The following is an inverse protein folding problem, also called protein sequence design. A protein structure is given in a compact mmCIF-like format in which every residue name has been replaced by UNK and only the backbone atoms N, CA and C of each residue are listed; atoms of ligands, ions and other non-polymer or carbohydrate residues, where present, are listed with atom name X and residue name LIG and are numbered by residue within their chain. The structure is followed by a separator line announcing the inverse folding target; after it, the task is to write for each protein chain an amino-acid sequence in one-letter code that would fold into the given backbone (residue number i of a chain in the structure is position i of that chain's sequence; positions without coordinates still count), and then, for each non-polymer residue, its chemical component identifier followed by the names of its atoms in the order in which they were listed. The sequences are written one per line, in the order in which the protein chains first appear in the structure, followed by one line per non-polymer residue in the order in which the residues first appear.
data_IF_275710135175
#
_entry.id   IF_275710135175
#
_cell.length_a   1.000
_cell.length_b   1.000
_cell.length_c   1.000
_cell.angle_alpha   90.00
_cell.angle_beta   90.00
_cell.angle_gamma   90.00
#
_symmetry.space_group_name_H-M   'P 1'
#
loop_
_entity.id
_entity.type
_entity.pdbx_description
1 polymer ?
#
# COMPACT_ATOMS: atom_id res chain seq x y z
N UNK A 1 15.74 -30.81 -5.90
CA UNK A 1 15.84 -29.55 -4.93
C UNK A 1 14.21 -29.21 -4.51
N UNK A 2 13.60 -29.71 -3.50
CA UNK A 2 12.44 -29.05 -3.45
C UNK A 2 13.07 -27.57 -2.74
N UNK A 3 11.90 -26.71 -3.06
CA UNK A 3 12.03 -25.57 -2.57
C UNK A 3 11.97 -25.53 -1.24
N UNK A 4 12.97 -25.53 -0.19
CA UNK A 4 13.28 -25.07 1.04
C UNK A 4 12.04 -24.13 1.87
N UNK A 5 11.92 -22.91 1.06
CA UNK A 5 11.17 -21.55 0.96
C UNK A 5 9.75 -22.17 1.16
N UNK A 6 9.12 -22.70 0.72
CA UNK A 6 7.73 -23.67 0.60
C UNK A 6 7.13 -24.27 1.89
N UNK A 7 8.60 -24.85 2.08
CA UNK A 7 7.60 -25.68 3.62
C UNK A 7 7.44 -25.05 4.38
N UNK A 8 8.27 -23.98 4.80
CA UNK A 8 8.56 -23.04 5.84
C UNK A 8 7.63 -22.48 6.19
N UNK A 9 7.27 -21.61 5.01
CA UNK A 9 6.20 -20.66 5.54
C UNK A 9 4.66 -20.80 4.70
N UNK A 10 4.51 -22.31 4.53
CA UNK A 10 2.91 -22.35 3.91
C UNK A 10 2.62 -23.90 4.51
N UNK A 11 1.22 -23.93 5.05
CA UNK A 11 0.50 -25.05 5.47
C UNK A 11 0.16 -25.62 3.82
N UNK A 12 0.49 -26.79 3.63
CA UNK A 12 -0.45 -27.29 2.84
C UNK A 12 -0.65 -28.63 3.13
N UNK A 13 -2.00 -29.37 3.09
CA UNK A 13 -2.69 -30.94 3.35
C UNK A 13 -3.58 -30.54 1.82
N UNK A 14 -2.47 -32.40 1.43
CA UNK A 14 -3.36 -32.63 -0.03
C UNK A 14 -4.98 -33.85 1.04
N UNK A 15 -6.01 -33.43 0.01
CA UNK A 15 -6.62 -34.69 0.31
C UNK A 15 -7.22 -35.26 -1.22
N UNK A 16 -7.84 -36.61 -0.76
CA UNK A 16 -8.16 -37.06 -1.79
C UNK A 16 -7.73 -38.47 -2.33
N UNK A 17 -7.65 -39.10 -3.42
CA UNK A 17 -7.12 -40.03 -3.75
C UNK A 17 -5.89 -40.13 -4.86
N UNK A 18 -4.94 -41.17 -5.19
CA UNK A 18 -3.61 -41.03 -6.10
C UNK A 18 -3.78 -41.47 -7.68
N UNK A 19 -5.17 -40.99 -7.87
CA UNK A 19 -5.52 -40.78 -9.50
C UNK A 19 -4.44 -40.03 -10.26
N UNK A 20 -5.02 -39.59 -11.21
CA UNK A 20 -4.47 -38.28 -11.92
C UNK A 20 -3.54 -37.81 -11.98
N UNK A 21 -3.03 -36.71 -13.38
CA UNK A 21 -1.77 -36.15 -13.25
C UNK A 21 -1.62 -34.97 -11.82
N UNK A 22 -0.17 -35.33 -11.50
CA UNK A 22 -0.21 -34.47 -10.34
C UNK A 22 -0.27 -32.81 -11.34
N UNK A 23 -0.79 -31.63 -10.32
CA UNK A 23 -0.81 -30.30 -10.69
C UNK A 23 -0.07 -29.36 -9.20
N UNK A 24 0.53 -28.88 -9.35
CA UNK A 24 1.14 -28.10 -8.31
C UNK A 24 1.64 -26.24 -8.96
N UNK A 25 0.46 -25.57 -8.45
CA UNK A 25 0.50 -24.19 -8.45
C UNK A 25 0.62 -23.30 -7.33
N UNK A 26 1.69 -22.93 -6.94
CA UNK A 26 1.83 -21.73 -6.24
C UNK A 26 2.58 -20.59 -6.28
N UNK A 27 1.90 -19.33 -5.64
CA UNK A 27 2.86 -17.64 -6.63
C UNK A 27 3.50 -17.44 -5.38
N UNK A 28 4.54 -17.67 -5.37
CA UNK A 28 6.11 -17.46 -4.93
C UNK A 28 6.06 -15.77 -4.51
N UNK A 29 5.11 -15.06 -5.87
CA UNK A 29 5.21 -13.51 -6.38
C UNK A 29 4.48 -13.03 -5.10
N UNK A 30 3.54 -13.70 -4.18
CA UNK A 30 2.74 -12.98 -3.07
C UNK A 30 1.27 -12.83 -3.82
N UNK A 31 1.44 -13.15 -5.31
CA UNK A 31 -0.49 -13.54 -5.42
C UNK A 31 -1.35 -14.20 -4.89
N UNK A 32 -2.52 -13.52 -4.48
CA UNK A 32 -3.74 -14.30 -3.65
C UNK A 32 -4.73 -14.54 -4.72
N UNK A 33 -4.97 -15.51 -4.68
CA UNK A 33 -6.18 -16.29 -5.31
C UNK A 33 -7.66 -15.21 -5.38
N UNK A 34 -8.19 -14.54 -6.11
CA UNK A 34 -9.07 -13.81 -6.15
C UNK A 34 -10.27 -14.63 -6.31
N UNK A 35 -10.44 -15.49 -7.21
CA UNK A 35 -11.57 -15.99 -7.29
C UNK A 35 -11.28 -17.57 -7.44
N UNK A 36 -12.66 -18.06 -6.96
CA UNK A 36 -12.50 -19.52 -7.41
C UNK A 36 -13.50 -20.07 -8.28
N UNK A 37 -13.66 -21.16 -9.02
CA UNK A 37 -14.97 -21.52 -9.67
C UNK A 37 -14.70 -23.36 -9.66
N UNK A 38 -16.05 -23.71 -9.89
CA UNK A 38 -16.38 -25.15 -9.17
C UNK A 38 -17.02 -25.69 -10.03
N UNK A 39 -17.12 -26.94 -10.58
CA UNK A 39 -17.63 -27.87 -11.34
C UNK A 39 -17.63 -29.49 -10.33
N UNK A 40 -19.10 -29.94 -10.55
CA UNK A 40 -19.19 -31.23 -9.51
C UNK A 40 -20.53 -31.84 -10.94
N UNK A 41 -20.05 -33.22 -10.32
CA UNK A 41 -21.46 -34.83 -11.21
C UNK A 41 -21.66 -35.12 -9.87
N UNK A 42 -22.68 -36.18 -10.08
CA UNK A 42 -23.37 -36.61 -8.71
C UNK A 42 -22.44 -36.87 -8.06
N UNK A 43 -21.07 -37.72 -7.81
CA UNK A 43 -20.50 -38.45 -7.26
C UNK A 43 -18.92 -37.84 -6.97
N UNK A 44 -17.97 -36.77 -7.38
CA UNK A 44 -17.38 -36.05 -7.33
C UNK A 44 -17.14 -34.67 -7.69
N UNK A 45 -15.91 -34.10 -7.47
CA UNK A 45 -15.44 -32.55 -7.62
C UNK A 45 -15.09 -32.69 -9.08
N UNK A 46 -15.59 -32.01 -10.29
CA UNK A 46 -15.11 -32.49 -11.52
C UNK A 46 -13.35 -31.47 -11.88
N UNK A 47 -14.09 -30.15 -11.29
CA UNK A 47 -12.35 -29.01 -11.80
C UNK A 47 -12.97 -28.02 -10.77
N UNK A 48 -11.91 -27.18 -10.41
CA UNK A 48 -12.22 -25.77 -10.22
C UNK A 48 -10.42 -24.96 -10.99
N UNK A 49 -11.47 -24.25 -11.24
CA UNK A 49 -10.56 -22.55 -12.06
C UNK A 49 -10.34 -21.88 -10.79
N UNK A 50 -8.94 -21.35 -10.67
CA UNK A 50 -8.94 -20.45 -9.83
C UNK A 50 -8.21 -19.03 -10.60
N UNK A 51 -8.55 -17.83 -10.21
CA UNK A 51 -7.68 -16.67 -10.32
C UNK A 51 -7.05 -16.19 -10.06
N UNK A 52 -6.02 -15.23 -9.87
CA UNK A 52 -4.99 -14.57 -9.49
C UNK A 52 -5.15 -13.12 -9.66
N UNK A 53 -5.66 -12.39 -8.46
CA UNK A 53 -5.69 -11.25 -8.60
C UNK A 53 -4.52 -10.53 -9.71
N UNK A 54 -4.67 -9.41 -10.48
CA UNK A 54 -4.29 -8.54 -11.09
C UNK A 54 -4.42 -7.39 -11.45
N UNK A 55 -3.96 -6.52 -9.63
CA UNK A 55 -3.51 -5.23 -9.76
C UNK A 55 -4.72 -4.88 -9.38
N UNK A 56 -4.78 -3.51 -8.85
CA UNK A 56 -5.45 -2.46 -8.46
C UNK A 56 -6.87 -1.99 -8.52
N UNK A 57 -7.86 -2.93 -9.49
CA UNK A 57 -9.31 -2.42 -9.59
C UNK A 57 -10.37 -3.88 -9.63
N UNK A 58 -9.39 -4.50 -8.55
CA UNK A 58 -10.86 -5.75 -8.24
C UNK A 58 -10.65 -7.29 -9.81
N UNK A 59 -12.09 -7.62 -10.02
CA UNK A 59 -11.70 -9.07 -10.69
C UNK A 59 -12.29 -8.15 -12.30
N UNK A 60 -10.91 -9.05 -12.83
CA UNK A 60 -11.00 -9.16 -14.26
C UNK A 60 -11.59 -10.41 -15.08
N UNK A 61 -12.48 -10.94 -16.03
CA UNK A 61 -11.88 -12.01 -17.06
C UNK A 61 -10.44 -11.76 -17.47
N UNK A 62 -9.71 -11.14 -17.51
CA UNK A 62 -8.24 -11.55 -18.21
C UNK A 62 -7.28 -11.80 -17.14
N UNK A 63 -7.66 -11.92 -16.05
CA UNK A 63 -6.99 -12.40 -14.48
C UNK A 63 -5.98 -13.66 -15.02
N UNK A 64 -5.02 -13.71 -14.82
CA UNK A 64 -4.46 -15.36 -14.72
C UNK A 64 -4.87 -15.93 -14.06
N UNK A 65 -5.68 -17.35 -14.78
CA UNK A 65 -6.31 -17.91 -14.46
C UNK A 65 -5.69 -19.77 -14.78
N UNK A 66 -5.64 -20.71 -13.89
CA UNK A 66 -5.70 -21.86 -13.77
C UNK A 66 -7.02 -22.93 -13.90
N UNK A 67 -7.13 -23.62 -14.85
CA UNK A 67 -7.93 -24.76 -15.20
C UNK A 67 -7.65 -26.30 -14.62
N UNK A 68 -7.94 -27.03 -13.46
CA UNK A 68 -7.47 -28.29 -13.39
C UNK A 68 -9.04 -29.10 -13.26
N UNK A 69 -8.47 -30.75 -13.60
CA UNK A 69 -9.82 -31.25 -14.43
C UNK A 69 -10.62 -30.38 -15.22
N UNK A 70 -11.91 -30.73 -15.03
CA UNK A 70 -12.74 -30.17 -16.59
C UNK A 70 -13.87 -29.87 -15.96
N UNK A 71 -14.12 -28.60 -16.78
CA UNK A 71 -15.49 -28.14 -16.63
C UNK A 71 -16.80 -29.12 -17.07
N UNK A 72 -16.82 -29.99 -16.26
CA UNK A 72 -18.10 -31.27 -16.67
C UNK A 72 -18.87 -31.56 -15.52
N UNK A 73 -20.12 -31.85 -15.48
CA UNK A 73 -21.20 -31.81 -14.46
C UNK A 73 -21.73 -30.79 -14.75
N UNK A 74 -22.25 -30.53 -13.65
CA UNK A 74 -23.04 -28.96 -13.30
C UNK A 74 -21.80 -28.05 -12.38
N UNK A 75 -22.21 -26.39 -12.86
CA UNK A 75 -21.46 -25.91 -12.15
C UNK A 75 -21.57 -25.81 -10.60
N UNK A 76 -21.18 -25.44 -10.03
CA UNK A 76 -21.62 -25.72 -8.42
C UNK A 76 -21.08 -24.04 -7.44
N UNK A 77 -20.92 -23.03 -8.74
CA UNK A 77 -20.48 -21.56 -8.12
C UNK A 77 -19.07 -20.88 -8.48
N UNK A 78 -19.40 -19.70 -8.09
CA UNK A 78 -17.87 -19.20 -8.27
C UNK A 78 -17.73 -18.25 -6.94
N UNK A 79 -16.92 -18.12 -6.13
CA UNK A 79 -16.31 -16.96 -5.56
C UNK A 79 -15.60 -16.30 -5.54
N UNK A 80 -15.74 -14.95 -5.45
CA UNK A 80 -14.79 -13.95 -5.28
C UNK A 80 -14.44 -13.45 -4.21
N UNK A 81 -13.54 -13.05 -4.15
CA UNK A 81 -12.52 -12.67 -2.47
C UNK A 81 -12.53 -11.25 -3.02
N UNK A 82 -12.89 -9.89 -1.83
CA UNK A 82 -13.22 -8.81 -1.91
C UNK A 82 -11.84 -8.76 -1.12
N UNK A 83 -11.52 -7.60 -1.70
CA UNK A 83 -10.05 -6.77 -1.05
C UNK A 83 -10.01 -7.27 0.11
N UNK A 84 -8.51 -7.94 0.55
CA UNK A 84 -8.79 -8.10 1.96
C UNK A 84 -9.32 -9.37 3.06
N UNK A 85 -9.76 -9.60 2.00
CA UNK A 85 -10.61 -11.30 2.74
C UNK A 85 -10.12 -11.97 2.98
N UNK A 86 -10.17 -13.15 3.78
CA UNK A 86 -9.18 -14.10 4.23
C UNK A 86 -9.91 -15.01 4.69
N UNK A 87 -9.64 -16.53 4.40
CA UNK A 87 -9.82 -17.67 4.60
C UNK A 87 -9.80 -18.08 6.30
N UNK A 88 -11.03 -18.09 6.81
CA UNK A 88 -11.20 -18.30 8.86
C UNK A 88 -11.24 -19.57 8.97
N UNK A 89 -11.78 -20.74 7.93
CA UNK A 89 -11.97 -22.16 8.21
C UNK A 89 -11.54 -22.48 6.69
N UNK A 90 -11.62 -24.07 6.49
CA UNK A 90 -11.12 -24.46 5.59
C UNK A 90 -11.35 -26.10 5.69
N UNK A 91 -12.29 -26.43 5.01
CA UNK A 91 -12.52 -27.91 4.96
C UNK A 91 -12.35 -28.71 3.57
N UNK A 92 -12.15 -29.72 3.83
CA UNK A 92 -11.76 -31.01 2.23
C UNK A 92 -12.32 -32.11 2.66
N UNK A 93 -13.53 -32.47 1.64
CA UNK A 93 -14.36 -34.08 1.67
C UNK A 93 -13.94 -34.81 1.03
N UNK A 94 -13.45 -36.09 1.35
CA UNK A 94 -13.13 -36.77 0.30
C UNK A 94 -14.48 -37.78 -0.22
N UNK A 95 -14.85 -38.23 -1.41
CA UNK A 95 -15.82 -39.36 -1.62
C UNK A 95 -15.45 -40.80 -2.54
N UNK A 96 -15.91 -41.27 -2.27
CA UNK A 96 -15.55 -42.72 -3.62
C UNK A 96 -16.64 -43.39 -4.26
N UNK A 97 -16.01 -42.96 -5.66
CA UNK A 97 -17.15 -43.79 -6.83
C UNK A 97 -15.92 -45.02 -7.51
N UNK A 98 -16.47 -45.93 -7.79
CA UNK A 98 -16.09 -46.61 -9.08
C UNK A 98 -14.55 -47.52 -8.05
N UNK A 99 -14.86 -48.01 -7.26
CA UNK A 99 -13.27 -47.74 -6.52
C UNK A 99 -12.51 -47.03 -6.06
N UNK A 100 -12.30 -45.87 -6.44
CA UNK A 100 -11.37 -44.57 -6.41
C UNK A 100 -12.03 -43.58 -5.63
N UNK A 101 -10.37 -42.90 -4.90
CA UNK A 101 -10.81 -41.66 -3.73
C UNK A 101 -11.01 -40.36 -5.08
N UNK A 102 -12.09 -39.62 -4.36
CA UNK A 102 -11.76 -38.51 -4.83
C UNK A 102 -12.06 -37.12 -4.04
N UNK A 103 -11.73 -36.09 -4.64
CA UNK A 103 -12.56 -35.03 -4.02
C UNK A 103 -13.81 -34.54 -3.90
N UNK A 104 -14.63 -34.68 -3.21
CA UNK A 104 -16.16 -34.62 -3.07
C UNK A 104 -17.03 -33.40 -2.68
N UNK A 105 -15.86 -32.82 -2.09
CA UNK A 105 -16.21 -31.01 -2.02
C UNK A 105 -15.03 -30.65 -0.82
N UNK A 106 -15.55 -29.18 -0.79
CA UNK A 106 -14.76 -28.36 -0.16
C UNK A 106 -15.74 -26.79 0.53
N UNK A 107 -15.48 -26.74 1.80
CA UNK A 107 -16.04 -25.27 2.25
C UNK A 107 -15.15 -24.23 2.85
N UNK A 108 -15.10 -23.33 2.59
CA UNK A 108 -14.41 -22.23 3.32
C UNK A 108 -15.57 -20.87 3.59
N UNK A 109 -15.12 -20.70 4.71
CA UNK A 109 -15.69 -19.13 5.74
C UNK A 109 -14.62 -18.61 5.94
N UNK A 110 -15.18 -17.05 5.31
CA UNK A 110 -13.90 -16.41 5.11
C UNK A 110 -14.07 -15.13 6.70
N UNK A 111 -13.18 -14.41 6.46
CA UNK A 111 -13.13 -12.58 7.14
C UNK A 111 -14.19 -12.44 7.43
N UNK A 112 -15.20 -11.93 5.93
CA UNK A 112 -16.46 -11.05 5.92
C UNK A 112 -17.62 -12.11 6.49
N UNK A 113 -17.75 -13.14 6.85
CA UNK A 113 -18.91 -14.38 7.04
C UNK A 113 -19.15 -15.00 6.26
N UNK A 114 -18.82 -14.92 4.65
CA UNK A 114 -19.50 -15.63 3.19
C UNK A 114 -19.05 -16.93 3.53
N UNK A 115 -19.89 -17.68 2.62
CA UNK A 115 -19.47 -19.13 3.04
C UNK A 115 -19.55 -19.69 1.32
N UNK A 116 -18.40 -20.04 1.19
CA UNK A 116 -18.58 -21.14 0.01
C UNK A 116 -18.49 -22.80 -0.03
N UNK A 117 -19.78 -23.23 -0.20
CA UNK A 117 -19.66 -24.77 -0.05
C UNK A 117 -19.81 -25.84 -1.76
N UNK A 118 -18.89 -25.85 -2.63
CA UNK A 118 -19.00 -26.77 -3.73
C UNK A 118 -18.86 -28.02 -3.18
N UNK A 119 -20.10 -28.32 -3.48
CA UNK A 119 -19.74 -30.41 -3.67
C UNK A 119 -20.75 -30.87 -4.33
N UNK A 120 -19.98 -32.44 -4.39
CA UNK A 120 -20.87 -33.52 -4.89
C UNK A 120 -22.46 -33.78 -4.59
N UNK A 121 -22.78 -34.21 -5.03
CA UNK A 121 -24.27 -34.66 -5.07
C UNK A 121 -25.04 -35.95 -3.88
N UNK A 122 -24.02 -36.77 -3.84
CA UNK A 122 -23.95 -38.00 -2.63
C UNK A 122 -23.14 -37.83 -1.37
N UNK A 123 -23.48 -38.77 -0.95
CA UNK A 123 -23.07 -38.25 0.55
C UNK A 123 -22.19 -38.91 1.95
N UNK A 124 -21.15 -39.78 0.49
CA UNK A 124 -20.44 -40.64 2.17
C UNK A 124 -18.89 -39.86 1.73
N UNK A 125 -19.15 -39.27 2.87
CA UNK A 125 -17.85 -37.99 3.21
C UNK A 125 -17.09 -38.14 4.25
N UNK A 126 -15.37 -38.41 4.37
CA UNK A 126 -14.77 -37.85 5.44
C UNK A 126 -14.15 -36.63 5.45
N UNK A 127 -14.61 -35.30 6.12
CA UNK A 127 -13.82 -34.67 6.88
C UNK A 127 -12.36 -33.96 6.83
N UNK A 128 -11.96 -33.29 6.03
CA UNK A 128 -10.40 -33.28 6.65
C UNK A 128 -10.42 -31.70 6.69
N UNK A 129 -10.58 -31.18 8.46
CA UNK A 129 -10.22 -29.75 8.53
C UNK A 129 -8.93 -29.30 8.81
N UNK A 130 -8.78 -28.28 7.77
CA UNK A 130 -6.77 -27.75 7.60
C UNK A 130 -7.00 -26.36 8.19
N UNK A 131 -5.92 -26.76 8.84
CA UNK A 131 -5.08 -24.89 9.56
C UNK A 131 -4.78 -24.37 8.43
N UNK A 132 -5.81 -22.90 8.44
CA UNK A 132 -5.95 -21.95 7.80
C UNK A 132 -4.83 -20.95 7.89
N UNK A 133 -3.97 -20.81 9.16
CA UNK A 133 -3.12 -20.15 9.28
C UNK A 133 -3.48 -18.90 9.00
N UNK A 134 -2.44 -17.78 8.77
CA UNK A 134 -2.99 -16.72 8.25
C UNK A 134 -4.43 -16.56 7.68
N UNK A 135 -4.41 -17.14 6.76
CA UNK A 135 -6.11 -17.22 5.81
C UNK A 135 -6.39 -17.15 4.21
N UNK A 136 -4.76 -16.27 4.13
CA UNK A 136 -4.32 -15.72 2.87
C UNK A 136 -3.87 -17.41 2.01
N UNK A 137 -4.68 -17.15 0.58
CA UNK A 137 -4.43 -18.57 -0.28
C UNK A 137 -3.35 -17.76 -1.59
N UNK A 138 -2.48 -18.67 -1.54
CA UNK A 138 -1.19 -18.43 -2.17
C UNK A 138 -0.71 -19.01 -3.43
N UNK A 139 -2.04 -20.55 -3.86
CA UNK A 139 -2.37 -21.13 -4.83
C UNK A 139 -2.83 -22.48 -4.28
N UNK A 140 -2.86 -23.78 -5.27
CA UNK A 140 -3.62 -25.04 -5.38
C UNK A 140 -2.38 -25.95 -5.72
N UNK A 141 -2.34 -26.93 -4.71
CA UNK A 141 -2.02 -28.49 -5.49
C UNK A 141 -2.30 -29.72 -5.27
N UNK A 142 -2.41 -30.49 -5.92
CA UNK A 142 -3.02 -32.22 -6.07
C UNK A 142 -2.84 -32.81 -7.29
N UNK A 143 -4.19 -33.42 -7.58
CA UNK A 143 -4.16 -34.02 -8.91
C UNK A 143 -5.31 -34.41 -9.40
N UNK A 144 -5.47 -34.55 -10.66
CA UNK A 144 -6.27 -33.77 -11.52
C UNK A 144 -6.37 -34.88 -13.10
N UNK A 145 -7.40 -35.36 -13.52
CA UNK A 145 -7.74 -36.22 -14.46
C UNK A 145 -9.19 -35.47 -15.26
N UNK A 146 -9.75 -36.68 -15.54
CA UNK A 146 -11.24 -36.00 -15.94
C UNK A 146 -12.01 -35.58 -14.78
N UNK A 147 -11.71 -35.57 -13.40
CA UNK A 147 -11.91 -35.16 -11.78
C UNK A 147 -11.10 -35.11 -11.22
N UNK A 148 -11.51 -33.80 -9.87
CA UNK A 148 -10.28 -33.33 -9.05
C UNK A 148 -10.38 -34.78 -8.08
N UNK A 149 -9.00 -35.54 -8.43
CA UNK A 149 -8.57 -36.60 -7.63
C UNK A 149 -7.91 -36.52 -6.40
N UNK A 150 -7.44 -35.11 -5.99
CA UNK A 150 -6.82 -35.07 -4.89
C UNK A 150 -6.89 -33.14 -4.81
N UNK A 151 -6.63 -32.42 -3.67
CA UNK A 151 -6.79 -31.03 -3.57
C UNK A 151 -6.47 -30.60 -2.18
N UNK A 152 -5.54 -29.73 -2.39
CA UNK A 152 -5.16 -28.95 -1.42
C UNK A 152 -4.83 -27.30 -1.98
N UNK A 153 -4.95 -26.34 -0.79
CA UNK A 153 -4.28 -25.16 -0.55
C UNK A 153 -3.10 -24.85 0.01
N UNK A 154 -2.08 -23.88 -0.40
CA UNK A 154 -1.29 -23.37 0.01
C UNK A 154 -1.50 -22.17 0.60
N UNK A 155 -1.28 -22.19 1.83
CA UNK A 155 -1.75 -21.30 3.02
C UNK A 155 -1.29 -20.59 3.80
N UNK A 156 -1.12 -19.12 4.09
CA UNK A 156 -0.04 -18.72 4.52
C UNK A 156 0.16 -19.40 6.12
N UNK A 157 1.31 -19.63 7.10
CA UNK A 157 1.34 -19.60 8.23
C UNK A 157 1.02 -18.57 8.85
N UNK A 158 0.43 -18.46 10.59
CA UNK A 158 0.28 -17.06 11.09
C UNK A 158 1.36 -16.24 10.57
N UNK A 159 0.99 -14.95 10.44
CA UNK A 159 2.08 -13.75 10.43
C UNK A 159 1.83 -13.15 11.68
N UNK A 160 3.16 -12.71 11.91
CA UNK A 160 2.61 -11.90 12.91
C UNK A 160 3.29 -10.45 13.17
N UNK A 161 4.03 -10.09 11.53
CA UNK A 161 4.11 -8.83 11.16
C UNK A 161 4.34 -8.87 9.52
N UNK A 162 4.04 -7.53 8.76
CA UNK A 162 4.28 -7.33 7.40
C UNK A 162 4.53 -6.08 7.59
N UNK A 163 6.25 -6.16 6.56
CA UNK A 163 7.25 -4.82 6.49
C UNK A 163 7.06 -4.51 5.18
N UNK A 164 7.02 -3.45 4.54
CA UNK A 164 7.68 -2.97 3.11
C UNK A 164 9.08 -2.53 3.47
N UNK A 165 9.52 -2.65 2.87
CA UNK A 165 11.27 -2.44 3.09
C UNK A 165 12.22 -2.54 1.47
N UNK A 166 13.64 -1.82 1.23
CA UNK A 166 13.85 -1.50 0.02
C UNK A 166 13.19 -1.02 -0.89
N UNK A 167 12.41 0.01 -0.43
CA UNK A 167 11.58 1.00 -1.19
C UNK A 167 12.71 1.71 -2.69
N UNK A 168 12.77 1.52 -3.79
CA UNK A 168 13.35 2.02 -4.91
C UNK A 168 11.66 2.57 -5.81
N UNK A 169 12.74 3.85 -5.62
CA UNK A 169 11.52 4.58 -6.72
C UNK A 169 12.37 5.16 -7.82
N UNK A 170 11.42 4.70 -8.69
CA UNK A 170 11.72 4.99 -10.39
C UNK A 170 12.09 6.81 -10.38
N UNK A 171 13.78 6.62 -10.90
CA UNK A 171 14.12 7.95 -10.96
C UNK A 171 12.86 8.25 -12.36
N UNK A 172 11.99 9.48 -11.58
CA UNK A 172 11.51 10.96 -12.37
C UNK A 172 12.01 11.71 -11.87
N UNK A 173 12.12 13.17 -12.93
CA UNK A 173 11.82 14.60 -12.36
C UNK A 173 11.04 14.55 -11.29
N UNK A 174 11.26 15.27 -10.26
CA UNK A 174 10.04 15.79 -9.36
C UNK A 174 9.55 17.16 -9.45
N UNK A 175 8.31 17.26 -9.39
CA UNK A 175 7.81 18.32 -10.03
C UNK A 175 8.16 19.31 -9.47
N UNK A 176 8.50 20.70 -9.90
CA UNK A 176 9.26 21.58 -9.52
C UNK A 176 8.25 22.38 -8.44
N UNK A 177 8.59 22.66 -6.63
CA UNK A 177 8.16 23.25 -5.93
C UNK A 177 7.30 24.39 -6.25
N UNK A 178 5.78 24.22 -6.16
CA UNK A 178 4.83 25.93 -5.82
C UNK A 178 5.37 26.70 -4.71
N UNK A 179 5.78 27.85 -5.44
CA UNK A 179 5.79 28.96 -4.00
C UNK A 179 4.42 29.64 -4.46
N UNK A 180 3.92 30.11 -2.83
CA UNK A 180 3.03 30.42 -2.47
C UNK A 180 3.58 31.47 -1.48
N UNK A 181 2.99 32.95 -1.71
CA UNK A 181 2.68 34.13 -1.61
C UNK A 181 1.96 34.31 -0.36
N UNK A 182 2.50 34.45 0.96
CA UNK A 182 0.90 34.79 1.89
C UNK A 182 0.76 36.46 2.01
N UNK A 183 1.51 37.01 2.01
CA UNK A 183 1.86 38.29 2.05
C UNK A 183 2.87 39.39 1.22
N UNK A 184 2.26 40.45 1.05
CA UNK A 184 3.50 41.40 0.57
C UNK A 184 3.01 42.90 0.93
N UNK A 185 3.48 43.37 2.45
CA UNK A 185 2.95 44.49 2.90
C UNK A 185 4.16 45.65 2.90
N UNK A 186 3.79 46.68 3.11
CA UNK A 186 5.19 47.37 3.18
C UNK A 186 4.50 48.53 4.56
N UNK A 187 5.49 49.12 5.36
CA UNK A 187 5.50 50.16 6.29
C UNK A 187 6.20 50.84 5.98
N UNK A 188 6.02 52.59 6.37
CA UNK A 188 6.88 53.65 5.92
C UNK A 188 7.29 54.63 7.42
N UNK A 189 8.28 54.44 8.07
CA UNK A 189 8.42 55.43 9.02
C UNK A 189 9.22 56.77 8.73
N UNK A 190 9.14 57.78 8.82
CA UNK A 190 8.68 59.14 8.06
C UNK A 190 9.25 59.42 9.20
N UNK A 191 9.76 59.14 10.72
CA UNK A 191 9.60 59.94 11.78
C UNK A 191 11.24 59.59 12.26
N UNK A 192 11.80 60.44 13.47
CA UNK A 192 12.96 60.01 13.82
C UNK A 192 13.13 58.86 14.84
N UNK A 193 12.27 58.43 15.09
CA UNK A 193 12.28 57.37 15.66
C UNK A 193 12.05 56.03 15.50
N UNK A 194 12.40 54.72 15.84
CA UNK A 194 12.21 53.55 15.31
C UNK A 194 10.58 53.10 15.90
N UNK A 195 9.95 52.66 14.62
CA UNK A 195 8.08 51.71 14.77
C UNK A 195 8.23 50.48 15.03
N UNK A 196 7.34 50.17 15.54
CA UNK A 196 7.25 48.45 15.92
C UNK A 196 5.90 48.48 15.49
N UNK A 197 5.51 47.03 14.90
CA UNK A 197 4.26 46.75 14.42
C UNK A 197 4.31 44.94 14.45
N UNK A 198 3.45 44.60 14.65
CA UNK A 198 3.19 42.78 14.15
C UNK A 198 2.22 43.05 13.73
N UNK A 199 2.61 41.59 12.69
CA UNK A 199 2.03 41.10 11.69
C UNK A 199 1.44 40.04 11.63
N UNK A 200 0.39 39.62 11.94
CA UNK A 200 -0.12 38.06 11.97
C UNK A 200 -0.93 37.90 10.63
N UNK A 201 -0.52 36.50 10.61
CA UNK A 201 -0.59 35.54 9.58
C UNK A 201 -1.06 33.94 9.95
N UNK A 202 -1.69 33.08 9.05
CA UNK A 202 -2.17 31.92 8.92
C UNK A 202 -1.47 31.36 7.47
N UNK A 203 -1.38 30.17 7.78
CA UNK A 203 -0.94 29.33 6.69
C UNK A 203 -1.20 27.74 6.78
N UNK A 204 -1.55 26.40 6.48
CA UNK A 204 -1.84 25.52 6.41
C UNK A 204 -0.39 24.66 6.42
N UNK A 205 0.08 24.39 7.24
CA UNK A 205 1.21 23.35 7.36
C UNK A 205 0.64 21.51 6.67
N UNK A 206 1.25 21.08 5.68
CA UNK A 206 1.11 19.50 5.69
C UNK A 206 1.78 18.47 5.67
N UNK A 207 1.89 17.55 5.60
CA UNK A 207 2.49 16.30 5.44
C UNK A 207 2.25 15.02 5.38
N UNK A 208 2.14 14.48 3.83
CA UNK A 208 1.79 13.22 3.45
C UNK A 208 2.68 12.40 2.96
N UNK A 209 2.29 10.93 2.95
CA UNK A 209 2.67 9.96 2.55
C UNK A 209 1.61 8.74 2.23
N UNK A 210 1.87 7.92 1.26
CA UNK A 210 0.80 7.36 0.53
C UNK A 210 1.82 5.78 0.17
N UNK A 211 1.95 4.72 0.38
CA UNK A 211 2.25 3.66 -0.90
C UNK A 211 1.08 3.08 -1.25
N UNK A 212 0.33 2.96 -2.09
CA UNK A 212 -0.33 1.73 -2.75
C UNK A 212 0.55 0.77 -3.22
N UNK A 213 -0.23 -0.21 -2.69
CA UNK A 213 0.15 -1.93 -3.28
C UNK A 213 -0.45 -2.22 -4.16
N UNK A 214 -0.26 -2.91 -5.04
CA UNK A 214 -1.58 -3.47 -5.70
C UNK A 214 -1.41 -5.13 -5.51
N UNK A 215 -0.89 -5.70 -4.14
CA UNK A 215 -0.89 -7.58 -3.62
C UNK A 215 -1.61 -7.27 -2.79
N UNK A 216 -2.70 -8.10 -2.52
CA UNK A 216 -3.86 -8.27 -1.60
C UNK A 216 -3.75 -8.67 0.14
N UNK A 217 -2.25 -8.97 -0.05
CA UNK A 217 -1.98 -9.00 1.52
C UNK A 217 -1.56 -7.71 2.48
N UNK A 218 -1.40 -6.58 1.49
CA UNK A 218 -0.87 -5.24 2.74
C UNK A 218 -2.83 -4.59 2.54
N UNK A 219 -3.92 -4.94 1.79
CA UNK A 219 -4.85 -4.73 2.43
C UNK A 219 -5.84 -5.80 3.64
N UNK A 220 -4.80 -6.95 3.61
CA UNK A 220 -5.35 -7.72 4.60
C UNK A 220 -5.02 -7.62 6.23
N UNK A 221 -3.91 -6.44 6.45
CA UNK A 221 -3.14 -6.68 7.58
C UNK A 221 -2.30 -5.19 8.04
N UNK A 222 -1.96 -4.63 8.63
CA UNK A 222 -1.48 -3.54 9.14
C UNK A 222 0.02 -3.96 8.48
N UNK A 223 0.39 -2.87 7.67
CA UNK A 223 2.09 -2.99 7.02
C UNK A 223 2.67 -2.07 8.06
N UNK A 224 3.55 -2.30 8.54
CA UNK A 224 4.89 -1.46 8.72
C UNK A 224 5.69 -1.01 7.52
N UNK A 225 6.24 0.36 7.47
CA UNK A 225 7.26 1.02 6.50
C UNK A 225 8.51 1.61 6.78
N UNK A 226 9.42 1.03 5.62
CA UNK A 226 10.68 1.55 5.90
C UNK A 226 11.44 2.39 4.95
N UNK A 227 11.55 3.06 4.61
CA UNK A 227 11.54 3.75 3.32
C UNK A 227 12.45 5.26 2.79
N UNK A 228 13.44 5.46 1.97
CA UNK A 228 13.69 6.66 2.33
C UNK A 228 12.02 7.56 1.46
N UNK A 229 12.00 8.79 1.74
CA UNK A 229 10.60 9.90 1.04
C UNK A 229 11.16 10.95 0.75
N UNK A 230 10.72 11.66 -0.38
CA UNK A 230 11.27 12.77 -1.10
C UNK A 230 10.14 13.91 0.06
N UNK A 231 10.86 14.74 0.60
CA UNK A 231 10.72 16.06 1.35
C UNK A 231 10.87 16.74 0.47
N UNK A 232 10.07 18.48 0.82
CA UNK A 232 10.60 19.85 0.85
C UNK A 232 11.20 20.14 1.92
N UNK A 233 12.88 21.15 1.31
CA UNK A 233 13.30 21.57 2.86
C UNK A 233 13.70 23.07 1.84
N UNK A 234 14.18 24.25 3.00
CA UNK A 234 14.33 25.47 1.93
C UNK A 234 15.76 25.02 2.66
N UNK A 235 16.50 25.42 1.28
CA UNK A 235 17.71 25.44 0.93
C UNK A 235 18.59 26.70 1.23
N UNK A 236 19.99 27.13 0.63
CA UNK A 236 20.47 28.22 0.87
C UNK A 236 19.87 29.26 -0.01
N UNK A 237 19.70 30.82 -0.47
CA UNK A 237 19.02 31.67 -1.19
C UNK A 237 17.30 31.83 -0.68
N UNK A 238 17.03 30.63 0.24
CA UNK A 238 15.72 30.79 0.35
C UNK A 238 14.58 29.93 -0.47
N UNK A 239 15.21 29.00 -1.36
CA UNK A 239 14.90 28.25 -2.53
C UNK A 239 14.41 27.24 -1.64
N UNK A 240 13.38 26.34 -2.30
CA UNK A 240 12.85 24.82 -1.64
C UNK A 240 13.46 23.83 -2.86
N UNK A 241 13.93 23.01 -2.81
CA UNK A 241 14.36 21.47 -2.83
C UNK A 241 14.35 20.48 -2.20
N UNK A 242 13.57 19.32 -3.23
CA UNK A 242 13.39 17.71 -2.96
C UNK A 242 14.58 17.38 -2.08
N UNK A 243 14.46 16.92 -0.99
CA UNK A 243 15.87 16.15 -0.65
C UNK A 243 14.27 14.55 0.34
N UNK A 244 15.56 13.60 0.47
CA UNK A 244 15.03 12.33 0.64
C UNK A 244 15.42 12.14 1.60
N UNK A 245 15.01 11.78 3.14
CA UNK A 245 14.78 11.90 4.61
C UNK A 245 14.21 10.19 4.10
N UNK A 246 14.80 9.37 5.47
CA UNK A 246 14.37 8.09 5.61
C UNK A 246 13.58 8.22 6.87
N UNK A 247 12.67 7.17 6.67
CA UNK A 247 11.02 7.57 7.53
C UNK A 247 10.92 5.94 7.69
N UNK A 248 10.15 5.73 8.91
CA UNK A 248 9.80 4.40 9.22
C UNK A 248 8.35 4.45 9.72
N UNK A 249 7.34 3.90 9.46
CA UNK A 249 6.01 3.76 9.67
C UNK A 249 4.82 2.68 10.35
N UNK A 250 3.91 2.75 10.83
CA UNK A 250 3.05 1.54 10.82
C UNK A 250 2.27 1.48 10.34
N UNK A 251 1.60 2.30 9.14
CA UNK A 251 0.81 2.15 8.22
C UNK A 251 1.78 2.74 6.92
N UNK A 252 0.51 2.28 5.57
CA UNK A 252 1.01 2.42 4.34
C UNK A 252 0.25 3.77 3.85
N UNK A 253 -0.55 4.54 4.82
CA UNK A 253 -0.75 6.21 4.51
C UNK A 253 -0.73 6.88 6.09
N UNK A 254 0.07 7.87 5.85
CA UNK A 254 -0.48 9.17 7.01
C UNK A 254 0.08 10.52 6.56
N UNK A 255 -1.03 10.88 6.61
CA UNK A 255 -1.42 12.81 6.70
C UNK A 255 -1.65 13.39 7.91
N UNK A 256 -0.55 14.50 8.20
CA UNK A 256 -0.95 15.50 8.80
C UNK A 256 -1.42 16.81 8.24
N UNK A 257 -2.10 17.36 9.17
CA UNK A 257 -2.66 18.69 8.65
C UNK A 257 -3.01 19.61 9.79
N UNK A 258 -2.30 21.12 9.86
CA UNK A 258 -2.17 21.76 10.76
C UNK A 258 -2.61 23.35 10.44
N UNK A 259 -3.36 23.74 10.87
CA UNK A 259 -3.51 25.24 10.85
C UNK A 259 -2.58 25.87 11.56
N UNK A 260 -1.25 26.85 11.37
CA UNK A 260 -0.53 27.29 11.86
C UNK A 260 -0.57 28.88 11.88
N UNK A 261 -1.22 29.83 13.12
CA UNK A 261 -1.68 31.05 13.19
C UNK A 261 -0.21 31.61 13.96
N UNK A 262 0.70 32.68 13.60
CA UNK A 262 1.83 33.08 14.23
C UNK A 262 1.75 34.91 13.95
N UNK A 263 2.61 35.55 14.76
CA UNK A 263 2.74 36.84 14.21
C UNK A 263 4.47 36.96 14.33
N UNK A 264 4.57 38.27 13.26
CA UNK A 264 6.07 38.53 12.89
C UNK A 264 6.25 39.74 13.24
N UNK A 265 7.06 39.78 14.23
CA UNK A 265 7.75 41.65 15.00
C UNK A 265 8.13 41.96 13.88
N UNK A 266 7.65 43.62 13.22
CA UNK A 266 8.13 44.08 12.43
C UNK A 266 8.95 45.25 12.60
N UNK A 267 10.14 45.99 12.73
CA UNK A 267 10.62 47.41 13.38
C UNK A 267 10.91 47.75 12.08
N UNK A 268 10.61 49.48 11.54
CA UNK A 268 10.82 49.78 10.77
C UNK A 268 11.59 51.13 11.28
N UNK A 269 12.91 51.21 10.93
CA UNK A 269 13.84 52.04 10.64
C UNK A 269 13.76 53.31 11.14
N UNK A 270 13.93 54.86 11.94
CA UNK A 270 13.16 56.01 11.22
C UNK A 270 14.47 56.71 9.54
N UNK A 271 13.51 56.82 8.89
CA UNK A 271 13.31 57.46 7.92
C UNK A 271 13.79 56.35 6.81
N UNK A 272 12.66 55.21 6.77
CA UNK A 272 12.40 54.00 5.80
C UNK A 272 11.44 53.40 5.59
N UNK A 273 11.34 52.89 4.57
CA UNK A 273 10.05 51.83 4.06
C UNK A 273 10.85 50.35 4.30
N UNK A 274 10.24 49.71 5.23
CA UNK A 274 10.67 47.88 5.34
C UNK A 274 9.05 47.25 4.31
N UNK A 275 9.69 46.74 3.50
CA UNK A 275 8.76 46.25 2.81
C UNK A 275 8.33 44.49 3.71
N UNK A 276 7.50 43.75 3.79
CA UNK A 276 7.20 42.57 4.16
C UNK A 276 7.17 41.68 3.36
N UNK A 277 8.02 40.43 2.98
CA UNK A 277 7.46 39.28 2.05
C UNK A 277 7.55 37.88 2.44
N UNK A 278 6.41 37.33 2.57
CA UNK A 278 6.40 36.05 3.39
C UNK A 278 5.75 34.92 2.25
N UNK A 279 6.23 34.30 2.43
CA UNK A 279 5.85 33.28 1.25
C UNK A 279 6.61 31.79 1.74
N UNK A 280 6.16 30.62 1.77
CA UNK A 280 6.29 28.72 1.36
C UNK A 280 6.46 28.05 0.16
N UNK A 281 6.76 27.22 0.52
CA UNK A 281 6.37 26.21 -0.97
C UNK A 281 5.66 24.84 -0.15
N UNK A 282 5.13 24.60 -1.36
CA UNK A 282 4.71 23.45 -1.30
C UNK A 282 4.26 22.49 -2.29
N UNK A 283 4.50 21.04 -2.39
CA UNK A 283 5.54 20.28 -3.11
C UNK A 283 4.32 19.15 -3.16
N UNK A 284 3.72 18.21 -4.05
CA UNK A 284 3.40 16.70 -3.89
C UNK A 284 3.45 16.14 -5.69
N UNK A 285 4.32 15.09 -4.90
CA UNK A 285 4.67 14.27 -5.94
C UNK A 285 4.26 12.67 -6.19
N UNK A 286 4.38 11.66 -7.39
CA UNK A 286 3.66 10.68 -7.57
C UNK A 286 4.82 9.92 -8.46
N UNK A 287 5.40 9.12 -7.38
CA UNK A 287 6.32 7.88 -7.59
C UNK A 287 5.76 6.43 -7.85
N UNK A 288 6.63 5.82 -9.22
CA UNK A 288 6.36 4.37 -9.20
C UNK A 288 7.82 4.08 -8.40
N UNK A 289 7.26 3.38 -7.54
CA UNK A 289 8.15 2.14 -6.67
C UNK A 289 7.92 0.72 -6.45
N UNK A 290 9.06 -0.04 -6.56
CA UNK A 290 9.36 -1.39 -5.91
C UNK A 290 9.71 -1.56 -4.46
N UNK A 291 9.33 -2.53 -4.16
CA UNK A 291 9.50 -2.41 -2.63
C UNK A 291 9.90 -4.07 -2.54
N UNK A 292 10.45 -4.78 -1.01
CA UNK A 292 10.24 -5.71 -0.51
C UNK A 292 9.25 -6.08 0.13
N UNK A 293 8.23 -6.86 0.28
CA UNK A 293 7.12 -7.38 1.64
C UNK A 293 7.44 -8.54 2.50
N UNK A 294 7.73 -8.52 3.41
CA UNK A 294 8.43 -9.75 4.09
C UNK A 294 7.21 -9.90 4.83
N UNK A 295 6.60 -10.78 4.95
CA UNK A 295 5.93 -11.31 6.09
C UNK A 295 6.98 -12.12 7.28
N UNK A 296 6.96 -12.22 8.57
CA UNK A 296 6.92 -12.73 9.31
C UNK A 296 6.04 -13.66 10.08
N UNK A 297 6.67 -14.89 10.12
CA UNK A 297 5.47 -15.58 10.74
C UNK A 297 5.44 -15.59 12.01
N UNK A 298 4.71 -16.19 12.88
CA UNK A 298 4.60 -16.56 14.51
C UNK A 298 5.33 -17.48 14.79
N UNK A 299 6.34 -16.90 15.45
CA UNK A 299 7.98 -17.79 16.09
C UNK A 299 8.99 -17.26 15.73
N UNK A 300 9.06 -16.00 14.63
CA UNK A 300 9.71 -14.90 14.41
C UNK A 300 11.60 -15.93 13.59
N UNK A 301 11.34 -16.94 13.69
CA UNK A 301 12.90 -17.09 12.74
C UNK A 301 12.48 -17.66 10.95
N UNK A 302 11.09 -16.98 10.34
CA UNK A 302 10.64 -17.57 9.23
C UNK A 302 9.53 -16.27 8.44
N UNK A 303 10.46 -16.26 7.52
CA UNK A 303 10.15 -15.06 6.67
C UNK A 303 9.41 -15.32 5.35
N UNK A 304 8.26 -14.86 4.58
CA UNK A 304 8.51 -15.07 2.82
C UNK A 304 8.07 -13.57 2.98
N UNK A 305 9.03 -13.50 1.94
CA UNK A 305 8.90 -12.44 1.09
C UNK A 305 8.75 -12.44 -0.55
N UNK A 306 8.40 -11.48 -0.61
CA UNK A 306 8.05 -11.20 -1.87
C UNK A 306 8.55 -10.01 -2.80
N UNK A 307 8.82 -9.36 -3.75
CA UNK A 307 8.93 -7.97 -4.37
C UNK A 307 7.83 -7.72 -4.81
N UNK A 308 6.93 -5.94 -4.37
CA UNK A 308 6.07 -5.59 -5.01
C UNK A 308 6.53 -4.41 -5.65
N UNK A 309 5.31 -3.69 -6.32
CA UNK A 309 5.38 -2.28 -7.10
C UNK A 309 3.79 -1.83 -7.08
N UNK A 310 3.86 -0.73 -7.03
CA UNK A 310 3.02 0.15 -6.64
C UNK A 310 3.29 1.73 -7.31
N UNK A 311 2.87 2.73 -6.60
CA UNK A 311 2.68 3.95 -6.36
C UNK A 311 2.70 4.94 -4.90
N UNK A 312 4.22 5.66 -5.18
CA UNK A 312 3.77 6.75 -3.81
C UNK A 312 3.51 7.95 -4.21
N UNK A 313 2.36 8.33 -3.61
CA UNK A 313 2.16 9.38 -2.92
C UNK A 313 2.32 10.60 -2.38
N UNK A 314 3.40 11.18 -1.97
CA UNK A 314 3.33 12.49 -1.09
C UNK A 314 3.72 13.93 -1.40
N UNK A 315 4.30 14.43 -0.02
CA UNK A 315 4.70 16.14 -0.07
C UNK A 315 4.00 16.68 1.11
N UNK A 316 4.74 17.49 1.45
CA UNK A 316 4.59 18.56 2.58
C UNK A 316 4.80 20.28 1.90
N UNK A 317 4.60 20.92 2.81
CA UNK A 317 5.09 22.41 2.84
C UNK A 317 6.30 22.61 3.45
N UNK A 318 7.16 23.87 3.29
CA UNK A 318 8.13 24.25 3.97
C UNK A 318 7.30 25.14 5.12
N UNK A 319 8.63 25.24 5.84
CA UNK A 319 8.54 26.91 6.89
C UNK A 319 8.32 27.69 6.07
N UNK A 320 7.92 29.08 6.74
CA UNK A 320 8.01 30.27 6.24
C UNK A 320 9.60 30.67 5.79
N UNK A 321 9.03 31.53 4.71
CA UNK A 321 10.42 32.14 3.71
C UNK A 321 9.90 33.78 4.47
N UNK A 322 10.78 34.35 5.19
CA UNK A 322 10.42 35.93 5.75
C UNK A 322 11.65 37.08 5.11
N UNK A 323 11.77 37.78 3.87
CA UNK A 323 12.18 38.83 2.78
C UNK A 323 11.81 39.82 3.51
N UNK A 324 12.59 40.56 4.12
CA UNK A 324 12.69 41.89 4.87
C UNK A 324 13.03 42.99 3.81
N UNK A 325 12.80 43.66 2.70
CA UNK A 325 13.43 44.38 2.24
C UNK A 325 13.43 46.20 3.17
N UNK A 326 14.40 46.81 3.55
CA UNK A 326 14.48 47.85 4.09
C UNK A 326 15.02 49.30 2.99
N UNK A 327 14.43 50.02 2.13
CA UNK A 327 14.86 50.63 1.78
C UNK A 327 14.69 52.48 2.27
N UNK A 328 15.66 53.16 2.05
CA UNK A 328 15.78 54.73 2.87
C UNK A 328 14.80 55.47 1.85
N UNK A 329 14.06 56.27 2.38
CA UNK A 329 13.15 57.01 2.44
C UNK A 329 13.28 58.49 2.75
N UNK A 330 12.77 59.62 1.60
CA UNK A 330 13.09 61.07 2.17
C UNK A 330 11.82 61.17 2.87
N UNK A 331 11.44 62.91 3.35
CA UNK A 331 10.71 63.35 3.90
C UNK A 331 8.89 63.25 3.22
N UNK A 332 9.26 62.84 1.46
CA UNK A 332 7.92 63.01 0.70
C UNK A 332 7.47 61.32 0.72
N UNK A 333 8.63 60.32 1.71
CA UNK A 333 8.55 58.99 1.30
C UNK A 333 9.25 58.45 0.38
N UNK A 334 9.52 58.84 -0.99
CA UNK A 334 10.63 58.35 -2.05
C UNK A 334 11.59 57.79 -1.43
N UNK A 335 11.90 56.87 -2.43
CA UNK A 335 13.01 55.88 -2.28
C UNK A 335 14.54 56.83 -2.75
N UNK A 336 15.29 57.27 -1.65
CA UNK A 336 16.72 57.40 -1.88
C UNK A 336 17.80 57.10 -1.93
N UNK A 337 17.82 56.19 -1.83
CA UNK A 337 19.10 54.66 -1.32
C UNK A 337 19.23 53.64 -1.88
N UNK A 338 19.98 52.62 -2.08
CA UNK A 338 20.01 50.87 -2.02
C UNK A 338 19.02 50.56 -0.87
N UNK A 339 18.12 49.77 -1.55
CA UNK A 339 17.47 48.94 -0.56
C UNK A 339 18.45 47.64 -0.29
N UNK A 340 18.32 47.66 1.13
CA UNK A 340 18.93 46.27 1.69
C UNK A 340 17.88 45.20 2.09
N UNK A 341 17.87 43.89 1.32
CA UNK A 341 17.46 42.56 1.13
C UNK A 341 17.96 41.25 2.24
N UNK A 342 16.82 41.11 3.10
CA UNK A 342 17.50 39.91 4.26
C UNK A 342 16.20 39.13 3.70
N UNK A 343 16.48 37.19 3.52
CA UNK A 343 15.25 36.34 3.81
C UNK A 343 15.73 35.42 5.31
N UNK A 344 15.13 34.98 5.51
CA UNK A 344 15.60 33.83 6.18
C UNK A 344 14.00 32.83 6.68
N UNK A 345 14.59 31.75 7.45
CA UNK A 345 12.99 30.62 7.68
C UNK A 345 12.76 31.17 8.91
N UNK A 346 11.16 30.71 9.10
CA UNK A 346 10.63 31.42 10.42
C UNK A 346 9.77 30.12 11.26
#
# INVERSE_FOLDING_TARGET
MEDFTKTKCIDLQLVGGDGGGVFDNFKEDGSLISRIDTWADDNRMRGIKIYYANSRNGYSDSDESFMFGQQAGGQQGSFIFQPGELIKSLSIWNTKWDGNTFVGAFKMVTSLGNVFYPKEKTSSHKEYVLNVGYGAVVGVAGRSGNALDKLGFYLIKDARALELSDVIYEKKELPEPNNVDLTNITYNNDTSEPQEYEYSYSYTEYDSYSWESNSGFEQSYSVSISAEVPELEVGAEATASWVYSYETMESTEKSTTKEVNSVYPVIVPPYTSVSLEMSYYSGHCKLSYTGLVEITLVGGNETFSYYTYGEYAGGNTTDIIVTVIETPIDAEGDAVGESLEKSMVV
#
